data_IF_489602079012
#
_entry.id   IF_489602079012
#
_cell.length_a   1.000
_cell.length_b   1.000
_cell.length_c   1.000
_cell.angle_alpha   90.00
_cell.angle_beta   90.00
_cell.angle_gamma   90.00
#
_symmetry.space_group_name_H-M   'P 1'
#
loop_
_entity.id
_entity.type
_entity.pdbx_description
1 polymer ?
#
# COMPACT_ATOMS: atom_id res chain seq x y z
N UNK A 1 -13.65 15.56 10.96
CA UNK A 1 -13.76 14.08 11.57
C UNK A 1 -12.56 13.33 11.81
N UNK A 2 -11.94 13.73 13.10
CA UNK A 2 -10.96 13.25 13.55
C UNK A 2 -10.98 11.43 12.97
N UNK A 3 -9.98 10.29 12.67
CA UNK A 3 -9.90 9.36 12.36
C UNK A 3 -9.92 8.30 13.55
N UNK A 4 -11.05 7.61 13.55
CA UNK A 4 -11.36 6.66 15.11
C UNK A 4 -10.07 5.86 14.55
N UNK A 5 -9.07 5.69 15.78
CA UNK A 5 -8.15 5.10 16.09
C UNK A 5 -8.46 3.29 16.25
N UNK A 6 -9.95 2.93 16.73
CA UNK A 6 -10.11 2.38 17.26
C UNK A 6 -11.13 1.24 16.13
N UNK A 7 -10.84 1.19 14.99
CA UNK A 7 -11.31 0.14 13.78
C UNK A 7 -10.20 -0.77 13.41
N UNK A 8 -11.29 -1.71 13.60
CA UNK A 8 -10.27 -3.23 13.32
C UNK A 8 -9.40 -3.38 11.81
N UNK A 9 -8.40 -3.56 11.41
CA UNK A 9 -7.67 -3.97 10.22
C UNK A 9 -8.80 -4.53 8.82
N UNK A 10 -10.06 -4.66 9.17
CA UNK A 10 -11.11 -5.21 8.05
C UNK A 10 -11.85 -3.84 7.79
N UNK A 11 -12.45 -3.57 8.82
CA UNK A 11 -12.87 -2.34 9.15
C UNK A 11 -12.37 -0.79 8.12
N UNK A 12 -11.08 -0.71 8.59
CA UNK A 12 -10.03 0.23 8.27
C UNK A 12 -10.10 -0.14 6.64
N UNK A 13 -9.69 -1.66 5.87
CA UNK A 13 -9.52 -1.61 4.47
C UNK A 13 -10.94 -1.45 4.08
N UNK A 14 -12.08 -1.90 4.43
CA UNK A 14 -13.65 -1.52 3.93
C UNK A 14 -13.55 -0.06 4.04
N UNK A 15 -13.22 0.91 4.67
CA UNK A 15 -13.22 2.55 4.20
C UNK A 15 -12.68 2.70 3.17
N UNK A 16 -11.84 2.04 2.66
CA UNK A 16 -11.09 2.79 1.39
C UNK A 16 -11.82 2.21 0.03
N UNK A 17 -13.15 1.78 0.08
CA UNK A 17 -13.69 1.32 -0.97
C UNK A 17 -14.24 2.40 -1.66
N UNK A 18 -14.05 2.44 -3.11
CA UNK A 18 -15.19 3.68 -3.97
C UNK A 18 -14.04 4.66 -3.76
N UNK A 19 -13.41 4.85 -3.30
CA UNK A 19 -12.66 5.70 -3.04
C UNK A 19 -10.70 5.65 -3.52
N UNK A 20 -9.96 7.15 -3.44
CA UNK A 20 -9.64 7.52 -4.52
C UNK A 20 -7.58 7.41 -3.01
N UNK A 21 -6.81 6.85 -2.99
CA UNK A 21 -5.93 6.80 -2.29
C UNK A 21 -4.23 7.76 -3.11
N UNK A 22 -3.97 8.91 -2.84
CA UNK A 22 -3.21 9.56 -3.40
C UNK A 22 -1.54 9.87 -2.74
N UNK A 23 -0.90 9.78 -3.96
CA UNK A 23 0.58 9.54 -3.34
C UNK A 23 0.78 11.42 -3.24
N UNK A 24 1.69 11.44 -2.40
CA UNK A 24 1.88 13.12 -1.86
C UNK A 24 3.49 12.93 -1.14
N UNK A 25 4.38 14.16 -2.04
CA UNK A 25 5.84 14.05 -1.49
C UNK A 25 6.09 15.19 -0.07
N UNK A 26 4.93 15.92 -0.14
CA UNK A 26 4.92 17.03 1.14
C UNK A 26 3.82 17.38 1.89
N UNK A 27 3.73 17.64 3.24
CA UNK A 27 2.45 18.64 3.47
C UNK A 27 1.26 18.81 3.00
N UNK A 28 2.01 20.01 2.27
CA UNK A 28 0.81 20.92 1.38
C UNK A 28 0.03 20.35 0.49
N UNK A 29 0.43 19.04 -0.06
CA UNK A 29 0.16 18.11 -1.18
C UNK A 29 -0.97 17.17 -0.56
N UNK A 30 -0.43 16.97 0.58
CA UNK A 30 -1.54 15.88 1.54
C UNK A 30 -2.93 16.41 1.65
N UNK A 31 -2.82 18.18 2.66
CA UNK A 31 -3.65 18.90 2.52
C UNK A 31 -4.28 19.27 1.13
N UNK A 32 -3.58 19.48 0.40
CA UNK A 32 -4.52 19.57 -1.12
C UNK A 32 -5.50 18.13 -1.28
N UNK A 33 -4.92 16.61 -1.57
CA UNK A 33 -5.35 15.73 -1.56
C UNK A 33 -7.06 15.74 -0.78
N UNK A 34 -6.51 16.06 0.63
CA UNK A 34 -7.44 15.71 1.55
C UNK A 34 -9.12 16.76 1.04
N UNK A 35 -8.30 17.88 0.45
CA UNK A 35 -9.52 18.91 0.54
C UNK A 35 -10.33 18.48 -1.12
N UNK A 36 -9.65 17.61 -1.88
CA UNK A 36 -10.01 17.28 -3.14
C UNK A 36 -10.97 15.71 -2.96
N UNK A 37 -10.90 15.33 -1.76
CA UNK A 37 -12.23 14.31 -1.63
C UNK A 37 -10.74 12.92 -1.44
N UNK A 38 -9.79 13.17 -1.19
CA UNK A 38 -9.32 11.76 -0.97
C UNK A 38 -9.48 11.34 0.19
N UNK A 39 -9.34 9.93 0.15
CA UNK A 39 -10.02 9.03 1.47
C UNK A 39 -8.61 8.93 2.34
N UNK A 40 -7.32 8.63 1.45
CA UNK A 40 -5.99 8.39 2.08
C UNK A 40 -5.26 8.92 1.63
N UNK A 41 -4.04 9.02 2.08
CA UNK A 41 -2.66 9.63 0.96
C UNK A 41 -1.71 8.43 1.74
N UNK A 42 -0.10 8.06 0.50
CA UNK A 42 0.44 7.38 0.44
C UNK A 42 1.73 8.57 0.35
N UNK A 43 2.58 8.61 1.87
CA UNK A 43 3.65 9.40 1.99
C UNK A 43 5.06 8.91 1.43
N UNK A 44 5.45 9.81 0.49
CA UNK A 44 6.34 9.08 -0.43
C UNK A 44 7.18 10.58 -0.56
N UNK A 45 9.09 9.90 -0.58
CA UNK A 45 10.06 11.07 -1.00
C UNK A 45 9.95 11.03 -2.62
N UNK A 46 9.49 10.09 -3.12
CA UNK A 46 9.75 10.15 -4.63
C UNK A 46 8.25 9.34 -5.25
N UNK A 47 7.73 9.84 -5.94
CA UNK A 47 6.39 9.23 -6.90
C UNK A 47 6.99 8.24 -7.86
N UNK A 48 6.34 6.94 -7.94
CA UNK A 48 6.74 5.84 -8.70
C UNK A 48 7.88 6.14 -10.50
N UNK A 49 7.14 7.94 -11.07
CA UNK A 49 7.82 8.01 -12.27
C UNK A 49 9.28 8.31 -11.95
N UNK A 50 9.33 9.06 -10.55
CA UNK A 50 10.63 10.12 -10.43
C UNK A 50 11.59 8.62 -10.10
N UNK A 51 11.17 7.31 -9.38
CA UNK A 51 12.27 6.66 -9.28
C UNK A 51 12.41 5.73 -10.12
N UNK A 52 11.35 5.69 -11.30
CA UNK A 52 11.66 4.94 -12.89
C UNK A 52 13.22 5.94 -13.62
N UNK A 53 12.63 7.40 -13.26
CA UNK A 53 13.46 8.25 -13.93
C UNK A 53 15.03 8.13 -13.53
N UNK A 54 15.07 8.27 -12.31
CA UNK A 54 15.99 8.65 -11.93
C UNK A 54 17.22 7.36 -11.08
N UNK A 55 16.30 6.30 -11.66
CA UNK A 55 16.99 5.40 -10.79
C UNK A 55 17.49 5.60 -9.53
N UNK A 56 18.62 4.43 -9.09
CA UNK A 56 19.25 4.12 -7.64
C UNK A 56 18.36 3.21 -7.28
N UNK A 57 19.05 3.49 -5.45
CA UNK A 57 18.08 2.80 -4.26
C UNK A 57 16.89 3.54 -4.03
N UNK A 58 15.66 2.90 -4.31
CA UNK A 58 14.47 3.69 -3.78
C UNK A 58 14.47 3.03 -2.16
N UNK A 59 14.26 3.89 -0.89
CA UNK A 59 14.24 3.21 0.30
C UNK A 59 13.12 3.83 0.81
N UNK A 60 12.15 3.36 1.99
CA UNK A 60 11.40 4.06 3.24
C UNK A 60 11.82 5.83 2.84
N UNK A 61 10.59 6.11 2.99
CA UNK A 61 10.84 7.75 3.21
C UNK A 61 11.27 8.36 4.49
N UNK A 62 11.49 9.38 4.07
CA UNK A 62 12.44 9.94 5.72
C UNK A 62 11.27 10.16 6.75
N UNK A 63 11.71 10.06 7.87
CA UNK A 63 10.56 9.77 8.99
C UNK A 63 9.86 11.29 9.25
N UNK A 64 10.80 12.61 9.37
CA UNK A 64 10.23 14.27 9.35
C UNK A 64 9.28 14.02 8.16
N UNK A 65 9.24 13.85 7.07
CA UNK A 65 8.25 14.23 6.19
C UNK A 65 7.49 13.32 6.29
N UNK A 66 7.40 12.17 7.14
CA UNK A 66 6.15 11.04 7.24
C UNK A 66 5.40 11.29 8.43
N UNK A 67 6.08 12.35 9.50
CA UNK A 67 5.64 13.17 10.74
C UNK A 67 4.73 14.18 10.15
N UNK A 68 5.64 14.94 9.22
CA UNK A 68 4.51 16.29 8.84
C UNK A 68 3.31 15.99 7.81
N UNK A 69 3.58 15.03 7.35
CA UNK A 69 2.26 14.62 6.59
C UNK A 69 1.43 13.92 7.57
N UNK A 70 1.34 13.48 8.16
CA UNK A 70 0.70 13.12 9.41
C UNK A 70 0.01 13.88 10.60
N UNK A 71 0.86 15.29 10.76
CA UNK A 71 0.34 16.03 11.22
C UNK A 71 -0.58 17.00 10.49
N UNK A 72 -0.70 17.00 9.23
CA UNK A 72 -1.32 17.74 8.40
C UNK A 72 -2.26 17.44 7.46
N UNK A 73 -2.80 16.16 7.89
CA UNK A 73 -4.18 15.62 7.54
C UNK A 73 -4.86 14.73 8.86
N UNK A 74 -6.03 14.87 8.67
CA UNK A 74 -6.92 13.98 9.45
C UNK A 74 -7.47 12.63 8.33
N UNK A 75 -6.96 12.61 6.95
CA UNK A 75 -7.65 11.46 6.75
C UNK A 75 -6.45 10.26 6.88
N UNK A 76 -6.11 8.87 6.79
CA UNK A 76 -5.74 8.03 7.07
C UNK A 76 -4.04 8.41 6.14
N UNK A 77 -2.75 7.68 6.57
CA UNK A 77 -1.12 8.28 6.16
C UNK A 77 -0.90 6.91 5.99
N UNK A 78 -0.66 6.29 4.52
CA UNK A 78 -0.03 5.23 4.29
C UNK A 78 1.95 5.71 3.95
N UNK A 79 2.70 4.50 3.90
CA UNK A 79 3.94 4.94 3.55
C UNK A 79 4.32 3.50 3.23
N UNK A 80 5.69 3.53 2.51
CA UNK A 80 5.95 2.22 1.83
C UNK A 80 7.70 1.92 3.14
N UNK A 81 7.37 0.42 2.69
CA UNK A 81 8.17 -0.52 3.21
C UNK A 81 9.24 -1.16 2.15
N UNK A 82 10.80 -1.12 2.16
CA UNK A 82 10.69 -2.56 0.92
C UNK A 82 10.27 -3.31 1.51
N UNK A 83 10.64 -4.41 0.50
CA UNK A 83 10.25 -5.59 0.36
C UNK A 83 11.05 -6.44 1.33
N UNK A 84 10.71 -7.07 2.31
CA UNK A 84 11.41 -8.04 3.06
C UNK A 84 12.02 -7.37 4.65
N UNK A 85 11.92 -6.09 4.25
CA UNK A 85 12.99 -5.31 5.53
C UNK A 85 11.69 -4.83 6.69
N UNK A 86 11.84 -5.54 7.14
CA UNK A 86 10.85 -5.57 8.73
C UNK A 86 11.57 -4.43 9.84
N UNK A 87 12.67 -4.19 9.67
CA UNK A 87 12.90 -2.94 10.24
C UNK A 87 12.12 -1.17 10.07
N UNK A 88 12.30 -1.42 8.36
CA UNK A 88 11.22 -0.11 8.21
C UNK A 88 9.83 0.01 8.59
N UNK A 89 9.44 -1.33 8.11
CA UNK A 89 7.63 -1.60 9.00
C UNK A 89 7.82 -1.08 10.02
N UNK A 90 8.97 -1.64 11.15
CA UNK A 90 8.44 -1.24 12.46
C UNK A 90 8.76 0.27 12.99
N UNK A 91 9.76 1.18 12.18
CA UNK A 91 9.65 2.44 12.42
C UNK A 91 8.63 3.11 11.40
N UNK A 92 7.71 2.48 10.52
CA UNK A 92 6.67 2.94 10.11
C UNK A 92 5.63 2.90 11.07
N UNK A 93 5.42 1.52 11.79
CA UNK A 93 4.31 1.42 12.84
C UNK A 93 4.78 2.36 14.11
N UNK A 94 6.01 2.56 14.46
CA UNK A 94 6.26 3.59 15.60
C UNK A 94 5.78 4.83 15.46
N UNK A 95 6.00 5.32 14.01
CA UNK A 95 5.72 6.57 13.59
C UNK A 95 3.90 6.45 13.52
N UNK A 96 3.10 5.66 13.69
CA UNK A 96 2.23 5.44 13.41
C UNK A 96 1.29 5.82 11.87
N UNK A 97 1.84 5.37 11.44
CA UNK A 97 1.34 5.34 9.87
C UNK A 97 -0.45 4.32 9.76
N UNK A 98 -0.42 4.41 9.48
CA UNK A 98 -2.81 3.70 9.44
C UNK A 98 -2.23 2.44 8.28
N UNK A 99 -1.33 2.67 8.01
CA UNK A 99 -1.00 1.31 6.87
C UNK A 99 0.41 1.37 6.54
N UNK A 100 1.50 0.20 6.33
CA UNK A 100 2.45 -0.09 5.43
C UNK A 100 2.22 -0.70 3.86
N UNK A 101 2.13 0.03 3.05
CA UNK A 101 2.89 -0.89 2.01
C UNK A 101 3.86 -1.19 1.53
N UNK A 102 4.36 -2.81 1.64
CA UNK A 102 5.21 -3.38 1.44
C UNK A 102 5.52 -3.99 -0.35
N UNK A 103 6.16 -2.27 -0.54
CA UNK A 103 6.23 -1.94 -2.14
C UNK A 103 7.48 -2.36 -3.06
N UNK A 104 7.41 -3.28 -4.18
CA UNK A 104 7.80 -3.34 -5.22
C UNK A 104 8.34 -2.55 -6.18
N UNK A 105 8.00 -1.37 -5.50
CA UNK A 105 8.08 0.29 -6.12
C UNK A 105 10.04 0.49 -5.93
N UNK A 106 10.15 0.17 -4.51
CA UNK A 106 11.38 0.52 -3.70
C UNK A 106 12.29 -0.65 -4.11
N UNK A 107 13.33 -0.07 -3.85
CA UNK A 107 14.88 -1.46 -4.11
C UNK A 107 14.20 -2.83 -3.26
N UNK A 108 14.82 -3.76 -3.67
CA UNK A 108 14.00 -5.39 -2.30
C UNK A 108 15.19 -5.11 -1.16
N UNK A 109 15.12 -5.54 -0.33
CA UNK A 109 15.81 -5.68 0.98
C UNK A 109 15.50 -7.29 0.68
N UNK A 110 15.01 -7.97 0.12
CA UNK A 110 15.15 -9.37 0.22
C UNK A 110 14.89 -9.84 -0.79
N UNK A 111 14.97 -11.00 -1.91
CA UNK A 111 14.45 -11.45 -3.01
C UNK A 111 13.37 -12.22 -3.18
N UNK A 112 13.84 -13.08 -1.95
CA UNK A 112 13.13 -14.44 -1.39
C UNK A 112 11.97 -14.15 -0.54
N UNK A 113 12.28 -13.61 0.40
CA UNK A 113 11.17 -13.31 1.39
C UNK A 113 10.59 -12.49 1.34
N UNK A 114 9.25 -12.17 2.23
CA UNK A 114 8.33 -10.89 2.36
C UNK A 114 8.70 -10.99 3.71
N UNK A 115 8.19 -9.75 4.77
CA UNK A 115 7.85 -9.44 5.76
C UNK A 115 6.88 -10.30 6.28
N UNK A 116 7.30 -11.49 7.47
CA UNK A 116 5.29 -11.57 8.45
C UNK A 116 4.85 -10.47 8.99
N UNK A 117 4.02 -10.25 8.62
CA UNK A 117 2.91 -9.46 8.91
C UNK A 117 2.55 -9.33 10.24
N UNK A 118 2.02 -11.06 10.71
CA UNK A 118 1.58 -11.21 11.83
C UNK A 118 2.26 -10.66 13.06
N UNK A 119 3.27 -10.04 13.32
CA UNK A 119 3.80 -9.83 14.09
C UNK A 119 3.34 -8.11 14.73
N UNK A 120 2.76 -7.46 13.60
CA UNK A 120 2.54 -5.81 13.53
C UNK A 120 0.96 -5.63 13.80
N UNK A 121 0.73 -4.72 14.66
CA UNK A 121 -0.46 -4.08 14.53
C UNK A 121 -1.34 -3.23 13.61
N UNK A 122 0.02 -2.46 12.49
CA UNK A 122 -0.32 -2.11 11.64
C UNK A 122 -0.98 -2.62 10.69
N UNK A 123 -1.76 -2.48 9.57
CA UNK A 123 -2.22 -3.33 8.74
C UNK A 123 -1.15 -3.56 7.40
N UNK A 124 -1.18 -4.08 6.79
CA UNK A 124 -0.23 -4.22 5.26
C UNK A 124 -1.04 -4.16 4.50
N UNK A 125 -0.27 -3.43 3.00
CA UNK A 125 -1.01 -3.71 1.51
C UNK A 125 0.01 -4.32 1.08
N UNK A 126 -0.42 -5.24 -0.02
CA UNK A 126 0.78 -5.65 -0.74
C UNK A 126 0.58 -6.01 -2.56
N UNK A 127 1.41 -5.69 -3.10
CA UNK A 127 1.11 -5.73 -4.55
C UNK A 127 1.01 -7.17 -5.39
N UNK A 128 0.38 -7.59 -6.00
CA UNK A 128 0.45 -8.77 -6.44
C UNK A 128 -0.42 -8.66 -8.40
N UNK A 129 0.38 -9.63 -9.13
CA UNK A 129 0.32 -9.76 -10.73
C UNK A 129 -0.84 -10.85 -11.04
N UNK A 130 -1.00 -11.74 -9.64
CA UNK A 130 -2.13 -13.12 -10.03
C UNK A 130 -2.50 -13.77 -8.77
N UNK A 131 -3.27 -14.73 -8.98
CA UNK A 131 -3.87 -14.86 -7.80
C UNK A 131 -2.55 -15.86 -6.41
N UNK A 132 -2.10 -16.41 -6.95
CA UNK A 132 -0.54 -17.33 -6.43
C UNK A 132 0.11 -16.44 -5.18
N UNK A 133 0.19 -15.22 -5.93
CA UNK A 133 1.37 -14.12 -5.65
C UNK A 133 0.40 -13.20 -4.28
N UNK A 134 -1.18 -13.33 -4.68
CA UNK A 134 -2.19 -12.55 -3.66
C UNK A 134 -2.25 -13.71 -2.34
N UNK A 135 -2.74 -15.10 -3.01
CA UNK A 135 -2.60 -16.02 -1.53
C UNK A 135 -1.26 -15.85 -0.68
N UNK A 136 -0.74 -15.82 -1.52
CA UNK A 136 0.95 -15.70 -0.73
C UNK A 136 1.20 -14.92 0.39
N UNK A 137 0.52 -12.81 -0.21
CA UNK A 137 0.28 -12.16 0.83
C UNK A 137 -0.46 -12.10 1.82
N UNK A 138 -1.36 -12.47 1.68
CA UNK A 138 -2.60 -12.99 2.63
C UNK A 138 -2.20 -13.98 3.39
N UNK A 139 -1.51 -15.23 3.16
CA UNK A 139 -0.89 -15.89 4.20
C UNK A 139 0.61 -15.19 5.12
N UNK A 140 0.87 -14.44 5.02
CA UNK A 140 1.67 -13.27 5.57
C UNK A 140 1.40 -12.57 6.46
N UNK A 141 -0.23 -12.36 6.45
CA UNK A 141 -0.70 -11.63 7.14
C UNK A 141 -1.12 -9.96 6.92
N UNK A 142 -1.29 -9.81 4.70
CA UNK A 142 -1.65 -9.13 4.37
C UNK A 142 -3.15 -8.70 4.66
N UNK A 143 -3.69 -7.56 4.95
CA UNK A 143 -4.88 -6.98 5.28
C UNK A 143 -5.46 -6.61 3.74
N UNK A 144 -4.40 -5.83 2.85
CA UNK A 144 -5.02 -5.45 1.40
C UNK A 144 -4.59 -6.28 0.47
N UNK A 145 -4.95 -6.46 -0.80
CA UNK A 145 -4.13 -6.76 -1.89
C UNK A 145 -4.18 -5.07 -3.01
N UNK A 146 -3.36 -4.79 -3.72
CA UNK A 146 -3.25 -4.15 -4.90
C UNK A 146 -2.86 -4.50 -6.16
N UNK A 147 -3.26 -4.23 -7.33
CA UNK A 147 -2.57 -5.09 -8.10
C UNK A 147 -1.52 -4.13 -8.50
N UNK A 148 -0.04 -4.85 -8.87
CA UNK A 148 1.48 -4.27 -8.81
C UNK A 148 1.28 -2.79 -10.29
N UNK A 149 0.60 -3.36 -11.00
CA UNK A 149 0.64 -2.28 -12.42
C UNK A 149 2.04 -2.65 -13.26
N UNK A 150 1.53 -1.14 -13.54
CA UNK A 150 3.14 -0.88 -14.38
C UNK A 150 3.61 0.86 -13.79
N UNK A 151 3.85 0.85 -12.41
CA UNK A 151 3.89 2.16 -11.19
C UNK A 151 5.06 3.00 -12.65
N UNK A 152 4.26 4.81 -12.23
CA UNK A 152 5.59 5.15 -12.87
C UNK A 152 5.16 5.55 -14.20
N UNK A 153 3.98 4.99 -15.11
CA UNK A 153 4.14 4.91 -16.32
C UNK A 153 2.82 5.60 -16.77
N UNK A 154 1.98 5.52 -15.99
CA UNK A 154 0.37 6.27 -16.29
C UNK A 154 -0.39 4.75 -17.23
N UNK A 155 0.20 3.97 -17.95
CA UNK A 155 -0.57 3.00 -18.90
C UNK A 155 -1.06 1.86 -17.52
N UNK A 156 -2.13 1.98 -17.64
CA UNK A 156 -3.51 1.45 -16.61
C UNK A 156 -3.91 -0.17 -16.77
N UNK A 157 -3.33 -0.46 -18.30
CA UNK A 157 -3.79 -1.82 -18.83
C UNK A 157 -3.04 -3.03 -18.03
N UNK A 158 -1.61 -2.88 -17.77
CA UNK A 158 -1.54 -3.88 -16.51
C UNK A 158 -2.10 -4.48 -15.10
N UNK A 159 -2.39 -2.91 -14.81
CA UNK A 159 -3.12 -2.63 -13.23
C UNK A 159 -4.47 -3.67 -14.01
N UNK A 160 -5.31 -3.90 -15.05
CA UNK A 160 -6.81 -4.03 -15.20
C UNK A 160 -6.19 -5.57 -15.50
N UNK A 161 -5.50 -5.88 -16.12
CA UNK A 161 -4.76 -7.40 -16.54
C UNK A 161 -4.26 -8.13 -15.38
N UNK A 162 -3.59 -7.20 -14.28
CA UNK A 162 -3.94 -8.51 -13.08
C UNK A 162 -4.68 -8.16 -12.45
N UNK A 163 -5.85 -7.35 -12.23
CA UNK A 163 -7.11 -7.39 -11.97
C UNK A 163 -8.04 -8.75 -12.27
N UNK A 164 -8.20 -8.79 -13.88
CA UNK A 164 -8.81 -9.35 -14.42
C UNK A 164 -8.11 -10.77 -13.90
N UNK A 165 -6.66 -11.11 -13.86
CA UNK A 165 -5.91 -12.64 -13.81
C UNK A 165 -6.28 -13.10 -12.33
N UNK A 166 -6.64 -12.48 -11.42
CA UNK A 166 -6.92 -12.44 -9.93
C UNK A 166 -8.67 -12.91 -9.88
N UNK A 167 -9.23 -11.93 -10.29
CA UNK A 167 -10.64 -12.15 -10.38
C UNK A 167 -11.38 -13.54 -11.16
N UNK A 168 -10.61 -13.76 -12.59
CA UNK A 168 -11.02 -14.76 -13.06
C UNK A 168 -10.33 -16.20 -12.44
N UNK A 169 -9.74 -16.45 -11.42
CA UNK A 169 -8.89 -17.56 -11.04
C UNK A 169 -10.29 -17.95 -9.38
N UNK A 170 -10.62 -16.43 -8.80
CA UNK A 170 -11.27 -16.92 -8.01
C UNK A 170 -12.63 -17.65 -8.42
N UNK A 171 -12.78 -16.91 -9.39
CA UNK A 171 -14.94 -17.41 -10.22
C UNK A 171 -14.36 -18.66 -10.63
N UNK A 172 -13.26 -18.93 -11.46
CA UNK A 172 -12.94 -20.67 -11.78
C UNK A 172 -13.04 -21.92 -10.06
N UNK A 173 -12.65 -21.38 -8.89
CA UNK A 173 -12.38 -22.21 -7.52
C UNK A 173 -13.38 -21.86 -6.88
N UNK A 174 -14.43 -21.29 -7.41
CA UNK A 174 -15.91 -20.96 -6.50
C UNK A 174 -16.41 -22.38 -6.97
N UNK A 175 -17.20 -23.01 -5.65
CA UNK A 175 -18.11 -24.22 -6.02
C UNK A 175 -19.56 -23.49 -6.43
N UNK A 176 -19.87 -24.56 -7.57
CA UNK A 176 -20.85 -23.64 -8.10
C UNK A 176 -22.14 -24.01 -7.55
N UNK A 177 -22.73 -22.98 -7.83
CA UNK A 177 -24.55 -23.08 -6.49
C UNK A 177 -25.24 -24.38 -7.18
N UNK A 178 -24.89 -25.14 -7.96
CA UNK A 178 -25.75 -26.57 -8.36
C UNK A 178 -25.02 -27.30 -8.02
N UNK A 179 -23.79 -27.50 -7.44
CA UNK A 179 -23.14 -28.85 -6.89
C UNK A 179 -22.97 -29.31 -5.40
#
# INVERSE_FOLDING_TARGET
>A
MTFSTNLSKAELTESFKGGVIMDVVTPEQAKIAENAGAIAVMALERVPADIRAQGGVARMSDPDLIEGILGAVDIPVMAKARIGHSVEAKILEHLGVHYVDESEVLSPADYVNHIDKRGFDVPFVCGATNLGEALRRVNEGAAMIRSKGEAGTGDVSEATKHLRTIKSCLLYTSPSPRD
#
